data_IF_976570584168
#
_entry.id   IF_976570584168
#
_cell.length_a   1.000
_cell.length_b   1.000
_cell.length_c   1.000
_cell.angle_alpha   90.00
_cell.angle_beta   90.00
_cell.angle_gamma   90.00
#
_symmetry.space_group_name_H-M   'P 1'
#
loop_
_entity.id
_entity.type
_entity.pdbx_description
1 polymer ?
#
# COMPACT_ATOMS: atom_id res chain seq x y z
N UNK A 1 -18.66 0.63 -16.72
CA UNK A 1 -18.19 -0.66 -16.33
C UNK A 1 -16.82 -0.30 -15.15
N UNK A 2 -16.63 -0.66 -13.97
CA UNK A 2 -15.79 -0.17 -13.46
C UNK A 2 -14.68 -1.96 -13.90
N UNK A 3 -13.82 -1.76 -14.08
CA UNK A 3 -12.80 -2.83 -14.33
C UNK A 3 -12.47 -3.38 -13.13
N UNK A 4 -12.74 -4.21 -12.28
CA UNK A 4 -11.85 -4.27 -10.86
C UNK A 4 -10.55 -4.73 -11.31
N UNK A 5 -9.17 -4.58 -10.70
CA UNK A 5 -8.04 -4.58 -11.06
C UNK A 5 -7.58 -6.30 -10.75
N UNK A 6 -8.68 -7.07 -10.28
CA UNK A 6 -8.08 -8.70 -10.28
C UNK A 6 -8.67 -8.82 -11.50
N UNK A 7 -9.99 -8.22 -12.35
CA UNK A 7 -10.34 -8.56 -14.19
C UNK A 7 -9.01 -8.63 -14.68
N UNK A 8 -8.43 -7.92 -14.49
CA UNK A 8 -7.19 -7.60 -15.41
C UNK A 8 -6.22 -9.02 -15.81
N UNK A 9 -6.21 -9.86 -16.84
CA UNK A 9 -4.97 -10.90 -16.82
C UNK A 9 -3.59 -10.27 -16.77
N UNK A 10 -2.92 -9.09 -16.73
CA UNK A 10 -2.16 -8.85 -16.81
C UNK A 10 -1.07 -8.27 -15.03
N UNK A 11 -0.08 -8.49 -14.77
CA UNK A 11 0.25 -8.11 -13.48
C UNK A 11 -0.23 -6.77 -13.62
N UNK A 12 -0.18 -6.36 -12.15
CA UNK A 12 -0.53 -4.73 -11.65
C UNK A 12 0.58 -4.09 -10.49
N UNK A 13 1.69 -3.14 -10.68
CA UNK A 13 2.00 -2.69 -10.37
C UNK A 13 0.89 -1.69 -8.75
N UNK A 14 1.20 -2.16 -7.68
CA UNK A 14 0.59 -1.55 -6.49
C UNK A 14 1.60 -0.57 -5.63
N UNK A 15 1.30 0.64 -5.73
CA UNK A 15 1.90 1.16 -4.18
C UNK A 15 1.01 1.33 -3.02
N UNK A 16 1.09 0.78 -2.03
CA UNK A 16 0.70 0.22 -0.53
C UNK A 16 0.90 1.15 0.54
N UNK A 17 0.51 2.19 1.14
CA UNK A 17 0.72 3.06 1.92
C UNK A 17 0.03 2.90 3.34
N UNK A 18 0.53 2.61 4.70
CA UNK A 18 0.03 2.93 6.15
C UNK A 18 0.68 3.74 7.21
N UNK A 19 -0.16 4.25 7.68
CA UNK A 19 0.28 5.10 8.67
C UNK A 19 -0.45 5.44 9.80
N UNK A 20 -1.45 3.98 10.30
CA UNK A 20 -1.77 4.17 11.15
C UNK A 20 -1.74 3.75 12.71
N UNK A 21 -0.56 3.33 12.64
CA UNK A 21 0.57 3.34 13.91
C UNK A 21 1.30 4.60 13.92
N UNK A 22 2.77 4.44 15.05
CA UNK A 22 3.55 5.38 14.41
C UNK A 22 4.87 5.26 13.90
N UNK A 23 4.57 4.27 13.23
CA UNK A 23 5.57 4.07 12.07
C UNK A 23 4.54 4.43 10.36
N UNK A 24 5.26 5.14 9.65
CA UNK A 24 5.08 5.24 8.34
C UNK A 24 5.35 3.75 7.37
N UNK A 25 4.52 3.41 6.88
CA UNK A 25 5.28 2.25 6.04
C UNK A 25 4.97 2.63 4.63
N UNK A 26 5.27 1.83 3.78
CA UNK A 26 4.86 1.38 2.39
C UNK A 26 5.42 0.58 1.52
N UNK A 27 4.89 0.10 0.77
CA UNK A 27 5.85 -1.00 -0.26
C UNK A 27 5.02 -0.91 -1.89
N UNK A 28 5.81 -1.55 -2.48
CA UNK A 28 5.76 -1.54 -3.95
C UNK A 28 5.65 -3.10 -4.38
N UNK A 29 4.67 -3.36 -4.76
CA UNK A 29 4.27 -5.05 -5.46
C UNK A 29 3.84 -4.80 -6.69
N UNK A 30 3.96 -5.95 -6.92
CA UNK A 30 3.04 -6.68 -8.05
C UNK A 30 1.93 -7.62 -7.62
N UNK A 31 0.46 -7.57 -8.65
CA UNK A 31 -0.27 -8.39 -8.71
C UNK A 31 -0.33 -9.16 -9.76
N UNK A 32 0.42 -10.81 -9.69
CA UNK A 32 0.02 -11.40 -10.37
C UNK A 32 -1.06 -12.35 -10.27
N UNK A 33 -2.04 -12.44 -11.33
CA UNK A 33 -3.53 -13.23 -11.67
C UNK A 33 -2.54 -14.33 -11.60
N UNK A 34 -3.37 -15.68 -11.24
CA UNK A 34 -2.80 -17.16 -11.21
C UNK A 34 -3.69 -17.45 -11.64
N UNK A 35 -3.37 -18.83 -12.58
CA UNK A 35 -4.58 -19.56 -13.23
C UNK A 35 -5.14 -20.30 -12.05
N UNK A 36 -6.62 -20.77 -12.43
CA UNK A 36 -7.31 -21.21 -11.46
C UNK A 36 -7.92 -20.01 -10.13
N UNK A 37 -7.38 -19.05 -10.57
CA UNK A 37 -7.74 -17.70 -9.62
C UNK A 37 -6.96 -17.15 -8.84
N UNK A 38 -7.20 -16.25 -7.96
CA UNK A 38 -6.39 -15.39 -7.21
C UNK A 38 -5.17 -14.79 -7.68
N UNK A 39 -4.46 -14.40 -6.67
CA UNK A 39 -3.81 -13.45 -7.06
C UNK A 39 -2.27 -14.01 -6.23
N UNK A 40 -0.92 -13.75 -6.91
CA UNK A 40 0.25 -13.95 -6.08
C UNK A 40 0.52 -12.43 -6.38
N UNK A 41 1.34 -12.13 -5.05
CA UNK A 41 2.34 -11.14 -4.44
C UNK A 41 3.59 -10.92 -4.46
N UNK A 42 3.81 -10.01 -5.43
CA UNK A 42 5.40 -9.65 -5.25
C UNK A 42 5.76 -8.80 -5.00
N UNK A 43 6.63 -8.81 -3.63
CA UNK A 43 7.01 -7.63 -3.48
C UNK A 43 8.83 -7.22 -3.66
N UNK A 44 8.35 -5.61 -4.29
CA UNK A 44 9.87 -5.15 -4.96
C UNK A 44 10.51 -4.37 -4.10
N UNK A 45 9.59 -3.90 -3.34
CA UNK A 45 10.34 -2.94 -2.33
C UNK A 45 9.64 -2.68 -1.29
N UNK A 46 10.31 -1.96 0.13
CA UNK A 46 9.24 -1.34 1.28
C UNK A 46 9.88 -0.71 1.71
N UNK A 47 9.72 0.23 2.89
CA UNK A 47 9.97 1.33 3.40
C UNK A 47 9.44 1.41 4.94
N UNK A 48 10.02 1.85 5.90
CA UNK A 48 9.22 2.01 7.32
C UNK A 48 10.13 2.75 7.99
N UNK A 49 9.15 3.73 8.89
CA UNK A 49 10.41 4.60 9.75
C UNK A 49 9.70 5.61 11.00
N UNK A 50 9.81 5.64 12.25
CA UNK A 50 9.25 5.95 12.81
C UNK A 50 8.38 7.43 12.43
N UNK A 51 7.27 8.11 12.40
CA UNK A 51 6.74 9.21 12.12
C UNK A 51 6.89 10.24 13.56
N UNK A 52 7.66 10.90 13.45
CA UNK A 52 7.94 11.84 14.69
C UNK A 52 7.24 13.13 14.90
N UNK A 53 7.58 13.96 13.73
CA UNK A 53 6.82 15.18 13.64
C UNK A 53 6.08 15.77 12.39
N UNK A 54 6.60 15.45 11.44
CA UNK A 54 6.33 16.04 9.81
C UNK A 54 6.03 14.77 9.18
N UNK A 55 5.11 14.06 9.23
CA UNK A 55 4.56 12.84 8.85
C UNK A 55 4.30 12.68 7.61
N UNK A 56 3.62 14.30 7.00
CA UNK A 56 3.34 14.51 5.22
C UNK A 56 4.54 14.67 4.57
N UNK A 57 5.73 15.37 5.21
CA UNK A 57 6.75 15.58 4.50
C UNK A 57 7.36 13.99 4.54
N UNK A 58 7.85 13.49 5.93
CA UNK A 58 8.58 12.17 5.90
C UNK A 58 7.40 10.92 4.66
N UNK A 59 6.49 10.89 4.73
CA UNK A 59 5.69 9.79 3.84
C UNK A 59 6.00 10.40 2.27
N UNK A 60 5.97 11.38 1.80
CA UNK A 60 6.24 12.12 0.63
C UNK A 60 7.65 11.56 -0.13
N UNK A 61 8.61 11.32 0.99
CA UNK A 61 10.07 11.01 0.89
C UNK A 61 10.32 9.64 0.59
N UNK A 62 9.57 9.51 1.81
CA UNK A 62 9.68 7.28 2.23
C UNK A 62 8.84 6.62 0.69
N UNK A 63 7.78 7.44 0.30
CA UNK A 63 6.99 6.93 -1.02
C UNK A 63 7.95 7.11 -2.18
N UNK A 64 8.85 8.18 -2.27
CA UNK A 64 9.63 8.60 -3.33
C UNK A 64 10.95 7.43 -3.43
N UNK A 65 10.92 7.03 -2.63
CA UNK A 65 12.56 6.57 -2.19
C UNK A 65 12.08 5.21 -2.64
N UNK A 66 10.90 4.32 -2.08
CA UNK A 66 9.92 3.37 -2.25
C UNK A 66 9.83 2.90 -3.85
N UNK A 67 9.58 3.79 -4.28
CA UNK A 67 9.29 3.87 -5.87
C UNK A 67 10.46 3.57 -6.30
N UNK A 68 11.17 4.45 -6.27
CA UNK A 68 12.94 4.06 -6.76
C UNK A 68 13.32 2.69 -6.42
N UNK A 69 13.24 2.60 -5.71
CA UNK A 69 13.92 0.89 -4.67
C UNK A 69 13.44 -0.07 -5.74
N UNK A 70 11.99 0.12 -6.34
CA UNK A 70 11.49 -0.95 -6.86
C UNK A 70 11.62 -1.38 -8.43
N UNK A 71 12.10 0.01 -8.67
CA UNK A 71 13.23 0.04 -10.38
C UNK A 71 11.89 0.47 -11.01
N UNK A 72 10.76 1.25 -10.52
CA UNK A 72 9.42 1.58 -11.48
C UNK A 72 10.04 3.65 -10.93
N UNK A 73 8.92 4.43 -11.85
CA UNK A 73 8.51 5.54 -11.65
C UNK A 73 6.80 5.23 -11.00
N UNK A 74 6.58 6.83 -10.54
CA UNK A 74 5.08 6.99 -10.25
C UNK A 74 4.31 6.41 -11.55
N UNK A 75 4.72 7.34 -12.47
CA UNK A 75 3.54 6.87 -13.56
C UNK A 75 3.46 5.34 -13.79
N UNK A 76 4.52 4.90 -13.44
CA UNK A 76 4.26 3.52 -13.38
C UNK A 76 2.95 2.36 -13.23
N UNK A 77 2.71 3.38 -11.54
CA UNK A 77 2.06 2.61 -10.87
C UNK A 77 0.40 2.38 -11.19
N UNK A 78 -0.14 1.22 -10.81
CA UNK A 78 -1.42 0.96 -11.62
C UNK A 78 -2.82 1.15 -10.71
N UNK A 79 -2.23 1.62 -9.72
CA UNK A 79 -3.35 1.14 -8.16
C UNK A 79 -2.48 1.72 -7.39
N UNK A 80 -3.16 2.71 -6.25
CA UNK A 80 -2.57 2.79 -4.81
C UNK A 80 -3.41 2.36 -4.30
N UNK A 81 -2.94 1.69 -2.97
CA UNK A 81 -3.62 0.75 -1.51
C UNK A 81 -3.16 2.08 -0.58
N UNK A 82 -4.69 2.08 0.22
CA UNK A 82 -4.11 2.64 1.63
C UNK A 82 -4.77 2.27 2.71
N UNK A 83 -4.01 1.74 3.96
CA UNK A 83 -4.29 1.63 5.00
C UNK A 83 -5.35 2.11 6.03
N UNK A 84 -7.15 1.80 6.32
CA UNK A 84 -7.98 2.84 6.43
C UNK A 84 -7.99 2.58 8.30
N UNK A 85 -6.49 1.97 9.02
CA UNK A 85 -6.91 1.85 10.39
C UNK A 85 -7.58 0.74 10.50
N UNK A 86 -8.10 0.42 11.96
CA UNK A 86 -8.07 1.22 13.39
C UNK A 86 -6.64 1.63 13.32
N UNK A 87 -6.48 2.70 13.69
CA UNK A 87 -5.07 3.76 14.20
C UNK A 87 -4.97 4.70 14.92
N UNK A 88 -4.20 5.55 14.47
CA UNK A 88 -4.34 6.65 14.85
C UNK A 88 -4.53 7.64 14.07
N UNK A 89 -5.91 8.50 14.50
CA UNK A 89 -6.81 9.08 13.68
C UNK A 89 -6.05 10.16 12.94
N UNK A 90 -4.67 11.13 13.16
CA UNK A 90 -3.81 11.96 13.07
C UNK A 90 -3.19 11.19 11.45
N UNK A 91 -2.41 9.99 12.28
CA UNK A 91 -1.85 9.43 10.76
C UNK A 91 -2.89 8.48 9.46
N UNK A 92 -4.07 8.15 10.23
CA UNK A 92 -5.32 7.50 8.99
C UNK A 92 -4.78 8.51 8.71
N UNK A 93 -5.36 9.88 8.87
CA UNK A 93 -6.02 11.15 7.95
C UNK A 93 -4.78 11.34 6.94
N UNK A 94 -3.42 11.27 7.29
CA UNK A 94 -2.50 11.88 6.34
C UNK A 94 -1.97 10.45 5.38
N UNK A 95 -2.78 9.22 5.95
CA UNK A 95 -1.95 8.61 4.83
C UNK A 95 -3.02 8.80 3.95
N UNK A 96 -4.43 8.40 4.26
CA UNK A 96 -5.48 8.99 3.44
C UNK A 96 -5.59 10.17 2.32
N UNK A 97 -5.27 11.15 2.61
CA UNK A 97 -4.99 12.21 2.34
C UNK A 97 -3.74 12.10 0.87
N UNK A 98 -2.55 11.84 1.60
CA UNK A 98 -1.51 11.55 0.72
C UNK A 98 -1.61 11.07 -0.49
N UNK A 99 -2.37 9.39 -0.12
CA UNK A 99 -2.70 8.45 -1.36
C UNK A 99 -4.10 8.62 -1.82
N UNK A 100 -5.06 9.84 -1.61
CA UNK A 100 -5.75 11.06 -2.95
C UNK A 100 -5.36 11.12 -3.56
N UNK A 101 -4.45 12.24 -3.04
CA UNK A 101 -3.84 13.26 -3.69
C UNK A 101 -2.94 12.54 -4.98
N UNK A 102 -2.14 11.05 -4.60
CA UNK A 102 -1.05 10.50 -5.41
C UNK A 102 -2.52 9.95 -6.26
N UNK A 103 -3.42 9.27 -6.06
CA UNK A 103 -4.13 8.56 -6.98
C UNK A 103 -4.78 9.60 -8.08
N UNK A 104 -5.24 10.49 -7.53
CA UNK A 104 -5.73 11.67 -8.20
C UNK A 104 -4.67 12.48 -9.17
N UNK A 105 -3.67 12.68 -8.89
CA UNK A 105 -2.03 13.14 -9.94
C UNK A 105 -1.77 12.26 -10.63
N UNK A 106 -2.14 10.67 -10.61
CA UNK A 106 -1.67 9.64 -11.84
C UNK A 106 -3.10 9.65 -12.48
N UNK A 107 -3.99 9.69 -12.29
CA UNK A 107 -5.12 9.14 -12.58
C UNK A 107 -5.46 7.98 -12.21
N UNK A 108 -5.18 7.17 -11.48
CA UNK A 108 -5.06 5.84 -11.03
C UNK A 108 -6.51 5.35 -9.98
N UNK A 109 -6.79 4.20 -9.95
CA UNK A 109 -7.39 3.65 -8.40
C UNK A 109 -6.76 4.03 -7.38
N UNK A 110 -7.72 4.02 -6.35
CA UNK A 110 -7.20 4.18 -4.82
C UNK A 110 -8.38 3.14 -4.23
N UNK A 111 -7.37 2.28 -3.82
CA UNK A 111 -8.27 1.30 -3.03
C UNK A 111 -7.86 1.17 -1.46
N UNK A 112 -8.70 0.80 -0.39
CA UNK A 112 -8.70 0.76 1.01
C UNK A 112 -8.76 -0.31 1.33
N UNK A 113 -7.75 -0.49 2.64
CA UNK A 113 -7.92 -1.89 3.24
C UNK A 113 -7.87 -1.41 4.90
N UNK A 114 -8.41 -2.62 5.23
CA UNK A 114 -8.06 -2.81 7.24
C UNK A 114 -6.71 -2.97 7.38
N UNK A 115 -6.24 -2.02 8.11
CA UNK A 115 -4.79 -2.42 8.64
C UNK A 115 -4.92 -3.48 9.44
N UNK A 116 -6.03 -4.32 10.15
CA UNK A 116 -6.11 -5.25 11.11
C UNK A 116 -5.95 -6.48 10.30
N UNK A 117 -6.58 -6.62 8.95
CA UNK A 117 -6.97 -7.61 8.41
C UNK A 117 -4.95 -7.56 7.43
N UNK A 118 -4.21 -7.16 7.56
CA UNK A 118 -2.99 -6.91 6.96
C UNK A 118 -2.23 -7.57 8.06
N UNK A 119 -2.62 -6.97 9.28
CA UNK A 119 -2.09 -7.51 10.62
C UNK A 119 -2.23 -9.16 10.91
N UNK A 120 -3.40 -9.16 10.84
CA UNK A 120 -4.00 -10.60 10.84
C UNK A 120 -3.04 -11.85 10.38
N UNK A 121 -3.34 -11.30 9.01
CA UNK A 121 -2.36 -11.97 8.12
C UNK A 121 -0.82 -12.01 7.87
N UNK A 122 -0.14 -11.55 8.38
CA UNK A 122 0.99 -11.45 9.12
C UNK A 122 1.43 -12.67 10.04
N UNK A 123 0.70 -12.24 11.14
CA UNK A 123 0.18 -13.22 12.29
C UNK A 123 0.57 -14.79 11.91
N UNK A 124 -0.85 -14.61 10.68
CA UNK A 124 -1.31 -16.07 10.70
C UNK A 124 -0.04 -16.52 9.63
N UNK A 125 0.18 -16.20 8.91
CA UNK A 125 1.90 -16.71 7.95
C UNK A 125 3.34 -17.01 9.32
N UNK A 126 2.99 -15.90 10.59
CA UNK A 126 4.43 -16.22 11.22
C UNK A 126 3.76 -17.43 11.83
N UNK A 127 2.77 -18.00 11.77
CA UNK A 127 2.34 -18.75 13.11
C UNK A 127 1.69 -18.65 14.42
N UNK A 128 1.07 -17.51 14.50
CA UNK A 128 0.50 -17.30 15.62
C UNK A 128 -0.91 -17.22 15.30
N UNK A 129 -1.13 -18.41 15.93
CA UNK A 129 -2.56 -18.99 16.07
C UNK A 129 -3.54 -18.05 17.25
N UNK A 130 -4.45 -17.85 16.67
CA UNK A 130 -5.73 -17.48 18.01
C UNK A 130 -5.92 -18.62 18.51
N UNK A 131 -6.48 -18.39 19.74
CA UNK A 131 -7.57 -19.71 20.22
C UNK A 131 -8.83 -19.25 20.30
#
# INVERSE_FOLDING_TARGET
MSDSPIQNSRPRLVLAIDTSTDMLACAVGTLVPQEGGGLAVELLSSGDHPCRRQANIELASTVRACVERSGHVMADLDDVLVGRGPGSFTGVRIGIATAKGLACGLSKPLLGASTLDATAWVAWRSGIRGK
#
